data_IF_071789572907
#
_entry.id   IF_071789572907
#
_cell.length_a   1.000
_cell.length_b   1.000
_cell.length_c   1.000
_cell.angle_alpha   90.00
_cell.angle_beta   90.00
_cell.angle_gamma   90.00
#
_symmetry.space_group_name_H-M   'P 1'
#
loop_
_entity.id
_entity.type
_entity.pdbx_description
1 polymer ?
#
# COMPACT_ATOMS: atom_id res chain seq x y z
N UNK A 1 -35.13 1.25 8.49
CA UNK A 1 -33.55 1.40 8.18
C UNK A 1 -32.69 0.83 7.23
N UNK A 2 -32.73 1.32 6.18
CA UNK A 2 -31.62 1.59 4.86
C UNK A 2 -30.27 0.60 5.39
N UNK A 3 -29.86 -0.85 4.11
CA UNK A 3 -28.66 -0.99 4.20
C UNK A 3 -27.82 -0.36 3.45
N UNK A 4 -26.80 0.57 3.57
CA UNK A 4 -26.36 1.48 2.59
C UNK A 4 -25.15 0.27 2.38
N UNK A 5 -24.45 -0.32 1.37
CA UNK A 5 -23.49 -0.47 1.06
C UNK A 5 -22.48 -0.09 0.75
N UNK A 6 -21.39 0.43 1.55
CA UNK A 6 -20.29 1.12 1.03
C UNK A 6 -19.81 -0.04 -0.04
N UNK A 7 -19.59 0.67 -1.19
CA UNK A 7 -18.77 -0.07 -1.95
C UNK A 7 -17.14 0.74 -1.82
N UNK A 8 -16.20 -0.22 -1.84
CA UNK A 8 -14.45 0.42 -1.73
C UNK A 8 -14.23 0.14 -2.87
N UNK A 9 -13.84 1.69 -3.12
CA UNK A 9 -13.62 2.51 -4.95
C UNK A 9 -12.09 1.69 -4.54
N UNK A 10 -11.99 0.27 -5.66
CA UNK A 10 -10.81 0.32 -5.67
C UNK A 10 -10.61 0.53 -7.15
N UNK A 11 -9.55 1.53 -7.56
CA UNK A 11 -8.94 1.82 -9.35
C UNK A 11 -7.81 1.32 -9.48
N UNK A 12 -7.67 0.04 -10.70
CA UNK A 12 -6.59 -0.36 -10.86
C UNK A 12 -5.69 0.68 -11.76
N UNK A 13 -4.52 0.69 -11.43
CA UNK A 13 -3.41 1.34 -12.18
C UNK A 13 -2.26 1.32 -12.64
N UNK A 14 -1.77 0.90 -14.10
CA UNK A 14 -0.21 0.05 -14.48
C UNK A 14 0.33 1.08 -13.53
N UNK A 15 1.92 0.35 -13.08
CA UNK A 15 2.81 0.97 -12.41
C UNK A 15 4.12 0.54 -13.15
N UNK A 16 5.51 1.04 -13.37
CA UNK A 16 6.28 0.49 -13.94
C UNK A 16 7.44 0.41 -13.13
N UNK A 17 8.31 -0.42 -13.05
CA UNK A 17 8.94 -1.05 -12.24
C UNK A 17 10.59 -1.68 -12.32
N UNK A 18 11.54 -1.38 -12.46
CA UNK A 18 12.58 -2.76 -12.78
C UNK A 18 12.22 -4.13 -12.32
N UNK A 19 12.69 -4.77 -13.74
CA UNK A 19 12.64 -6.26 -13.34
C UNK A 19 13.37 -7.07 -11.85
N UNK A 20 14.41 -6.35 -11.96
CA UNK A 20 15.07 -6.96 -10.24
C UNK A 20 14.47 -7.09 -9.18
N UNK A 21 13.26 -5.55 -9.31
CA UNK A 21 12.65 -4.83 -8.26
C UNK A 21 11.30 -6.03 -7.96
N UNK A 22 10.59 -6.23 -9.12
CA UNK A 22 9.78 -7.10 -9.21
C UNK A 22 9.84 -8.43 -8.63
N UNK A 23 10.97 -8.77 -9.34
CA UNK A 23 11.74 -10.44 -9.23
C UNK A 23 11.69 -10.55 -7.49
N UNK A 24 12.14 -9.78 -6.73
CA UNK A 24 12.44 -9.64 -5.46
C UNK A 24 11.49 -9.22 -4.50
N UNK A 25 10.61 -8.68 -4.86
CA UNK A 25 9.10 -8.40 -4.10
C UNK A 25 8.35 -9.88 -4.43
N UNK A 26 8.11 -10.50 -5.79
CA UNK A 26 7.08 -11.28 -6.05
C UNK A 26 8.00 -12.81 -5.18
N UNK A 27 9.47 -12.95 -4.70
CA UNK A 27 10.15 -13.65 -4.71
C UNK A 27 9.68 -13.69 -2.66
N UNK A 28 9.71 -12.59 -2.31
CA UNK A 28 9.12 -11.94 -1.00
C UNK A 28 7.92 -12.47 -0.60
N UNK A 29 7.02 -12.21 -1.61
CA UNK A 29 5.69 -12.68 -1.90
C UNK A 29 5.32 -13.56 -1.10
N UNK A 30 5.87 -14.79 -2.49
CA UNK A 30 6.02 -16.23 -2.08
C UNK A 30 6.27 -16.87 -0.84
N UNK A 31 7.60 -16.52 -0.29
CA UNK A 31 8.03 -16.66 0.53
C UNK A 31 6.92 -16.04 1.73
N UNK A 32 5.73 -15.53 2.11
CA UNK A 32 5.28 -15.08 2.82
C UNK A 32 3.94 -15.58 3.19
N UNK A 33 3.46 -16.25 1.09
CA UNK A 33 2.60 -16.71 1.23
C UNK A 33 1.13 -15.54 1.19
N UNK A 34 1.62 -14.08 0.49
CA UNK A 34 0.69 -13.36 -0.06
C UNK A 34 1.01 -12.77 -1.00
N UNK A 35 -0.45 -12.00 -2.05
CA UNK A 35 0.19 -12.00 -3.46
C UNK A 35 1.27 -10.77 -3.72
N UNK A 36 1.41 -9.92 -4.25
CA UNK A 36 2.38 -9.29 -5.07
C UNK A 36 1.92 -7.78 -4.81
N UNK A 37 0.49 -7.87 -5.52
CA UNK A 37 -0.38 -6.49 -5.09
C UNK A 37 -0.13 -6.35 -3.64
N UNK A 38 -0.53 -7.22 -2.86
CA UNK A 38 -1.28 -7.32 -0.92
C UNK A 38 0.43 -6.44 -0.45
N UNK A 39 1.65 -6.96 -1.38
CA UNK A 39 3.00 -6.43 -0.69
C UNK A 39 3.05 -5.05 -1.09
N UNK A 40 2.60 -4.97 -2.41
CA UNK A 40 3.39 -3.45 -2.91
C UNK A 40 2.23 -2.48 -2.44
N UNK A 41 1.06 -2.92 -1.91
CA UNK A 41 0.24 -2.11 -1.23
C UNK A 41 0.37 -1.57 0.07
N UNK A 42 1.28 -2.76 1.08
CA UNK A 42 1.84 -2.92 2.21
C UNK A 42 3.07 -1.90 2.00
N UNK A 43 3.66 -1.63 1.16
CA UNK A 43 5.33 -1.25 1.00
C UNK A 43 5.05 0.17 0.54
N UNK A 44 3.71 0.59 0.15
CA UNK A 44 3.37 1.71 -0.47
C UNK A 44 2.96 2.42 1.12
N UNK A 45 2.18 1.83 1.66
CA UNK A 45 1.58 2.13 2.84
C UNK A 45 2.69 2.55 3.75
N UNK A 46 3.30 1.79 4.19
CA UNK A 46 4.57 1.67 5.49
C UNK A 46 5.51 3.25 4.95
N UNK A 47 5.93 3.43 3.53
CA UNK A 47 6.68 4.17 2.88
C UNK A 47 5.87 5.79 3.00
N UNK A 48 4.43 5.76 2.86
CA UNK A 48 3.81 7.05 3.39
C UNK A 48 3.59 7.21 4.47
N UNK A 49 3.56 6.21 5.63
CA UNK A 49 3.39 6.67 7.11
C UNK A 49 4.95 7.22 7.45
N UNK A 50 6.24 6.47 7.10
CA UNK A 50 7.33 6.66 7.56
C UNK A 50 8.10 7.79 7.15
N UNK A 51 7.78 7.98 5.58
CA UNK A 51 8.10 9.62 4.93
C UNK A 51 7.94 10.43 5.66
N UNK A 52 9.32 10.54 6.49
CA UNK A 52 9.60 11.77 7.31
C UNK A 52 9.77 12.56 6.53
N UNK A 53 8.58 13.73 6.65
CA UNK A 53 8.37 15.03 5.87
C UNK A 53 9.79 15.81 6.57
N UNK A 54 9.98 16.89 5.45
CA UNK A 54 10.36 18.36 6.14
C UNK A 54 9.76 18.96 7.42
N UNK A 55 8.51 18.60 7.34
CA UNK A 55 8.11 19.05 8.32
C UNK A 55 7.27 17.95 9.20
N UNK A 56 8.02 17.95 10.47
CA UNK A 56 7.31 17.37 11.71
C UNK A 56 6.31 18.96 12.40
N UNK A 57 5.58 19.27 11.61
CA UNK A 57 4.10 19.79 12.25
C UNK A 57 2.84 19.28 11.90
N UNK A 58 2.41 19.37 12.87
CA UNK A 58 0.46 18.95 12.83
C UNK A 58 -0.03 17.77 12.45
N UNK A 59 -0.67 17.74 14.08
CA UNK A 59 -1.65 16.64 14.48
C UNK A 59 -1.68 15.29 14.37
N UNK A 60 -1.60 14.61 15.28
CA UNK A 60 -2.52 13.46 15.94
C UNK A 60 -3.96 13.95 15.95
N UNK A 61 -4.54 13.39 15.52
CA UNK A 61 -5.95 13.50 15.81
C UNK A 61 -7.27 12.94 15.00
N UNK A 62 -7.54 12.15 15.44
CA UNK A 62 -9.68 11.32 15.12
C UNK A 62 -9.11 9.93 15.21
N UNK A 63 -9.76 8.98 15.73
CA UNK A 63 -10.22 9.77 17.71
C UNK A 63 -10.98 8.16 18.36
#
# INVERSE_FOLDING_TARGET
MDFIIKKPKSSNRTIRMPDELIERIAKLAADRGISFNQLVIQCCEFALEHLKGPESDEKKQSG
#
